data_IF_618372434177
#
_entry.id   IF_618372434177
#
_cell.length_a   1.000
_cell.length_b   1.000
_cell.length_c   1.000
_cell.angle_alpha   90.00
_cell.angle_beta   90.00
_cell.angle_gamma   90.00
#
_symmetry.space_group_name_H-M   'P 1'
#
loop_
_entity.id
_entity.type
_entity.pdbx_description
1 polymer ?
#
# COMPACT_ATOMS: atom_id res chain seq x y z
N UNK A 1 -16.28 -2.00 -3.58
CA UNK A 1 -15.54 -1.58 -3.47
C UNK A 1 -14.73 -2.40 -2.60
N UNK A 2 -14.54 -3.12 -1.69
CA UNK A 2 -13.51 -3.53 -0.68
C UNK A 2 -13.23 -5.19 -1.85
N UNK A 3 -14.38 -5.67 -2.51
CA UNK A 3 -13.53 -6.97 -3.32
C UNK A 3 -12.74 -6.66 -4.33
N UNK A 4 -13.09 -4.82 -4.76
CA UNK A 4 -12.00 -4.03 -5.85
C UNK A 4 -10.93 -4.09 -5.41
N UNK A 5 -10.57 -3.22 -4.06
CA UNK A 5 -9.61 -3.16 -3.63
C UNK A 5 -8.65 -4.49 -3.17
N UNK A 6 -9.23 -5.43 -2.79
CA UNK A 6 -8.68 -6.41 -2.44
C UNK A 6 -8.27 -7.53 -3.82
N UNK A 7 -8.96 -7.22 -5.09
CA UNK A 7 -8.45 -7.64 -6.31
C UNK A 7 -7.93 -6.80 -7.14
N UNK A 8 -7.46 -5.57 -6.82
CA UNK A 8 -6.35 -4.52 -7.46
C UNK A 8 -4.83 -5.06 -6.48
N UNK A 9 -4.70 -5.93 -5.34
CA UNK A 9 -3.87 -6.61 -4.40
C UNK A 9 -3.46 -7.78 -4.93
N UNK A 10 -4.29 -8.34 -5.75
CA UNK A 10 -4.35 -10.12 -6.06
C UNK A 10 -3.67 -9.56 -7.39
N UNK A 11 -4.13 -8.39 -7.75
CA UNK A 11 -3.66 -8.40 -9.80
C UNK A 11 -1.68 -7.90 -9.24
N UNK A 12 -1.64 -7.00 -8.60
CA UNK A 12 -0.53 -6.91 -8.29
C UNK A 12 0.43 -8.13 -7.93
N UNK A 13 0.14 -8.66 -7.15
CA UNK A 13 0.83 -10.33 -6.55
C UNK A 13 1.04 -10.98 -7.73
N UNK A 14 -0.16 -11.29 -8.92
CA UNK A 14 0.04 -11.32 -9.93
C UNK A 14 1.17 -11.42 -10.85
N UNK A 15 1.19 -10.17 -11.50
CA UNK A 15 2.31 -9.33 -11.56
C UNK A 15 3.61 -8.92 -11.46
N UNK A 16 3.57 -9.30 -9.88
CA UNK A 16 5.10 -9.49 -9.46
C UNK A 16 5.66 -11.35 -9.58
N UNK A 17 4.81 -12.07 -9.28
CA UNK A 17 4.69 -13.27 -9.99
C UNK A 17 5.16 -13.28 -11.05
N UNK A 18 4.63 -13.19 -12.16
CA UNK A 18 5.14 -13.02 -13.37
C UNK A 18 6.19 -12.52 -13.70
N UNK A 19 6.89 -11.04 -13.39
CA UNK A 19 7.87 -10.34 -13.21
C UNK A 19 9.02 -11.41 -12.94
N UNK A 20 8.93 -11.79 -11.75
CA UNK A 20 9.89 -13.03 -11.57
C UNK A 20 10.33 -13.95 -12.51
N UNK A 21 9.14 -14.39 -12.86
CA UNK A 21 9.39 -15.47 -13.96
C UNK A 21 10.71 -14.72 -15.11
N UNK A 22 10.74 -13.37 -15.75
CA UNK A 22 11.11 -12.79 -16.67
C UNK A 22 12.39 -12.41 -16.59
N UNK A 23 12.62 -11.91 -15.07
CA UNK A 23 14.24 -11.46 -15.09
C UNK A 23 14.07 -11.22 -13.07
N UNK A 24 15.74 -11.84 -12.86
CA UNK A 24 16.16 -11.55 -11.40
C UNK A 24 15.79 -10.36 -10.59
N UNK A 25 15.62 -10.07 -9.36
CA UNK A 25 14.65 -9.04 -8.95
C UNK A 25 15.90 -8.02 -8.94
N UNK A 26 17.43 -8.25 -8.37
CA UNK A 26 18.29 -7.38 -8.44
C UNK A 26 18.62 -6.44 -9.67
N UNK A 27 19.37 -7.01 -10.52
CA UNK A 27 19.58 -6.79 -11.35
C UNK A 27 18.41 -6.17 -12.49
N UNK A 28 17.04 -5.74 -12.28
CA UNK A 28 15.52 -5.33 -12.71
C UNK A 28 15.98 -3.98 -11.57
N UNK A 29 15.98 -4.51 -10.60
CA UNK A 29 16.37 -3.30 -9.60
C UNK A 29 17.56 -2.18 -9.93
N UNK A 30 18.59 -2.85 -10.10
CA UNK A 30 19.80 -2.15 -10.67
C UNK A 30 19.71 -1.05 -11.75
N UNK A 31 19.04 -1.47 -12.63
CA UNK A 31 18.33 -0.59 -13.89
C UNK A 31 17.49 0.12 -13.53
N UNK A 32 16.44 0.24 -12.65
CA UNK A 32 15.51 0.97 -12.17
C UNK A 32 16.49 1.87 -11.35
N UNK A 33 17.46 1.87 -10.45
CA UNK A 33 17.99 2.88 -9.86
C UNK A 33 19.12 3.83 -10.48
N UNK A 34 19.53 3.05 -11.81
CA UNK A 34 20.55 3.87 -12.75
C UNK A 34 19.15 4.72 -13.43
N UNK A 35 18.26 4.51 -14.05
CA UNK A 35 17.59 5.99 -14.44
C UNK A 35 16.88 6.62 -13.32
N UNK A 36 17.08 7.96 -14.05
CA UNK A 36 16.51 9.41 -12.83
C UNK A 36 15.22 8.98 -12.78
N UNK A 37 14.31 8.50 -14.14
CA UNK A 37 13.08 8.61 -13.65
C UNK A 37 12.35 7.27 -12.72
N UNK A 38 13.61 6.55 -12.74
CA UNK A 38 12.87 5.43 -12.23
C UNK A 38 13.45 5.05 -10.48
N UNK A 39 14.35 6.27 -10.30
CA UNK A 39 14.46 6.81 -8.62
C UNK A 39 13.14 8.38 -7.91
N UNK A 40 12.72 8.69 -9.00
CA UNK A 40 11.64 9.11 -8.25
C UNK A 40 10.27 8.80 -8.70
N UNK A 41 10.03 7.56 -9.42
CA UNK A 41 9.20 6.48 -9.06
C UNK A 41 8.98 5.52 -7.87
N UNK A 42 10.66 5.36 -7.29
CA UNK A 42 10.50 4.91 -6.31
C UNK A 42 11.04 5.83 -5.03
N UNK A 43 10.80 6.95 -5.50
CA UNK A 43 10.65 8.16 -4.07
C UNK A 43 9.44 8.47 -4.06
N UNK A 44 8.07 8.14 -5.39
CA UNK A 44 6.95 8.87 -5.08
C UNK A 44 6.22 7.09 -4.40
N UNK A 45 6.80 6.30 -4.77
CA UNK A 45 6.13 4.82 -4.30
C UNK A 45 6.69 4.78 -2.74
N UNK A 46 7.58 4.84 -2.35
CA UNK A 46 8.12 4.90 -0.64
C UNK A 46 7.73 6.28 -0.35
N UNK A 47 7.23 6.95 -0.03
CA UNK A 47 6.78 8.25 0.26
C UNK A 47 5.19 8.06 0.23
N UNK A 48 4.38 7.23 -0.75
CA UNK A 48 3.47 6.54 -0.44
C UNK A 48 3.07 5.62 0.91
N UNK A 49 4.45 5.16 1.01
CA UNK A 49 3.80 3.94 1.70
C UNK A 49 4.35 4.44 3.23
N UNK A 50 5.06 5.72 3.08
CA UNK A 50 5.39 6.40 4.80
C UNK A 50 4.08 7.13 4.48
N UNK A 51 3.33 7.85 4.13
CA UNK A 51 1.79 8.25 4.22
C UNK A 51 1.08 7.32 4.90
N UNK A 52 0.96 6.18 4.02
CA UNK A 52 -0.26 5.34 4.29
C UNK A 52 0.47 4.73 5.74
N UNK A 53 1.34 4.45 6.10
CA UNK A 53 2.19 3.96 7.13
C UNK A 53 1.65 4.72 8.64
N UNK A 54 1.37 5.68 8.24
CA UNK A 54 1.19 7.36 9.63
C UNK A 54 -0.53 6.87 9.59
N UNK A 55 -1.54 6.09 8.02
CA UNK A 55 -2.67 6.28 8.77
C UNK A 55 -3.03 4.60 9.25
N UNK A 56 -2.04 3.58 9.12
CA UNK A 56 -2.09 2.49 9.92
C UNK A 56 -1.66 2.60 11.16
N UNK A 57 -0.73 3.08 11.20
CA UNK A 57 -0.35 3.60 12.90
C UNK A 57 -1.25 4.36 13.53
N UNK A 58 -2.02 5.27 12.83
CA UNK A 58 -3.41 5.85 13.54
C UNK A 58 -4.12 5.14 13.64
N UNK A 59 -4.69 4.43 12.75
CA UNK A 59 -6.07 3.51 12.81
C UNK A 59 -5.94 2.03 13.68
N UNK A 60 -5.08 1.41 14.06
CA UNK A 60 -4.59 0.45 14.80
C UNK A 60 -4.41 0.72 15.72
N UNK A 61 -5.40 -0.33 16.98
CA UNK A 61 -5.69 -0.17 18.07
C UNK A 61 -4.40 -0.84 18.83
N UNK A 62 -3.63 -2.10 17.94
CA UNK A 62 -2.49 -2.92 18.37
C UNK A 62 -1.38 -2.17 17.61
N UNK A 63 -0.44 -1.79 18.17
CA UNK A 63 0.61 -1.29 18.31
C UNK A 63 1.57 -2.21 17.44
N UNK A 64 1.51 -3.09 18.11
CA UNK A 64 2.40 -4.68 17.50
C UNK A 64 2.09 -4.97 16.07
N UNK A 65 0.80 -4.70 15.51
CA UNK A 65 -0.30 -5.36 14.41
C UNK A 65 0.56 -4.26 13.71
N UNK A 66 0.40 -2.66 14.09
CA UNK A 66 0.75 -1.40 13.33
C UNK A 66 2.26 -1.89 12.81
N UNK A 67 2.93 -2.13 13.37
CA UNK A 67 4.36 -2.06 13.09
C UNK A 67 4.70 -3.56 12.29
N UNK A 68 4.38 -4.38 12.34
CA UNK A 68 4.02 -5.94 11.62
C UNK A 68 3.69 -5.63 9.75
N UNK A 69 2.40 -4.47 9.98
CA UNK A 69 1.71 -4.12 8.61
C UNK A 69 2.47 -2.81 8.28
N UNK A 70 3.52 -1.85 8.55
CA UNK A 70 3.90 -1.31 8.40
C UNK A 70 5.61 -1.83 7.87
N UNK A 71 5.90 -2.43 8.61
CA UNK A 71 7.12 -3.28 7.97
C UNK A 71 6.81 -4.18 6.24
N UNK A 72 5.70 -5.14 6.44
CA UNK A 72 5.12 -5.76 5.58
C UNK A 72 4.55 -5.02 3.98
N UNK A 73 4.03 -3.74 4.46
CA UNK A 73 4.00 -2.70 3.48
C UNK A 73 5.69 -2.36 2.77
N UNK A 74 6.63 -1.87 3.45
CA UNK A 74 7.97 -1.79 3.08
C UNK A 74 8.04 -2.67 2.41
N UNK A 75 7.97 -4.50 2.36
CA UNK A 75 8.86 -5.37 1.95
C UNK A 75 7.93 -5.89 0.35
N UNK A 76 6.27 -6.06 0.85
CA UNK A 76 5.60 -7.02 -0.12
C UNK A 76 4.46 -5.27 -0.86
N UNK A 77 4.95 -3.92 -0.52
CA UNK A 77 4.63 -3.04 -1.59
C UNK A 77 3.05 -2.98 -1.36
N UNK A 78 1.84 -2.39 -2.22
CA UNK A 78 0.81 -1.98 -2.20
C UNK A 78 -0.12 -3.12 -2.23
N UNK A 79 0.71 -4.53 -2.39
CA UNK A 79 -0.29 -5.23 -2.17
C UNK A 79 -0.42 -5.75 -0.41
N UNK A 80 -0.03 -5.60 0.15
CA UNK A 80 -0.67 -5.19 2.07
C UNK A 80 -1.39 -3.65 2.18
N UNK A 81 -0.89 -2.72 1.71
CA UNK A 81 -1.53 -1.68 1.40
C UNK A 81 -3.37 -1.98 0.76
N UNK A 82 -3.41 -2.21 0.17
CA UNK A 82 -4.16 -2.82 -0.59
C UNK A 82 -5.47 -3.96 0.42
N UNK A 83 -4.70 -5.14 1.01
CA UNK A 83 -5.35 -6.19 1.66
C UNK A 83 -5.95 -4.86 3.53
N UNK A 84 -5.03 -4.10 3.64
CA UNK A 84 -5.05 -3.32 4.53
C UNK A 84 -6.37 -2.64 4.45
N UNK A 85 -6.67 -1.81 3.64
CA UNK A 85 -7.56 -0.66 3.25
C UNK A 85 -9.17 -1.99 2.89
N UNK A 86 -8.64 -2.74 2.44
CA UNK A 86 -10.00 -3.48 2.16
C UNK A 86 -10.42 -4.16 3.17
N UNK A 87 -9.34 -4.81 4.24
CA UNK A 87 -9.93 -5.35 5.81
C UNK A 87 -10.56 -3.84 6.67
N UNK A 88 -9.88 -2.25 6.09
CA UNK A 88 -10.79 -1.60 7.47
C UNK A 88 -11.54 -0.84 6.44
N UNK A 89 -11.98 -1.00 5.47
CA UNK A 89 -12.98 -0.21 4.46
C UNK A 89 -14.17 0.16 5.59
N UNK A 90 -14.90 -0.94 6.39
CA UNK A 90 -16.02 -0.45 7.32
C UNK A 90 -15.73 0.83 8.12
N UNK A 91 -14.78 0.70 8.65
CA UNK A 91 -14.35 1.88 9.69
C UNK A 91 -13.80 3.19 8.73
N UNK A 92 -13.18 3.21 7.40
CA UNK A 92 -13.09 4.00 6.90
C UNK A 92 -14.19 4.91 5.83
N UNK A 93 -14.81 3.87 5.71
CA UNK A 93 -16.64 4.39 5.33
C UNK A 93 -17.38 5.64 5.66
N UNK A 94 -16.91 4.89 7.36
CA UNK A 94 -17.88 5.16 8.35
C UNK A 94 -17.57 6.80 8.87
N UNK A 95 -16.33 6.50 8.88
CA UNK A 95 -15.53 7.90 9.29
C UNK A 95 -15.38 9.13 8.12
N UNK A 96 -15.76 8.65 6.84
CA UNK A 96 -15.56 9.71 5.93
C UNK A 96 -17.09 10.15 5.53
N UNK A 97 -18.08 9.37 6.00
CA UNK A 97 -19.32 9.94 5.91
C UNK A 97 -19.70 10.94 7.29
N UNK A 98 -19.03 10.32 8.24
CA UNK A 98 -19.15 11.10 9.75
C UNK A 98 -18.59 12.96 9.04
N UNK A 99 -17.42 13.42 8.40
CA UNK A 99 -16.42 13.90 7.99
C UNK A 99 -17.78 14.77 7.44
N UNK A 100 -18.21 14.58 5.86
CA UNK A 100 -19.14 15.02 5.04
C UNK A 100 -20.33 15.66 5.69
N UNK A 101 -21.11 14.66 7.00
CA UNK A 101 -21.94 15.41 7.91
C UNK A 101 -21.79 16.69 8.24
N UNK A 102 -21.08 16.38 9.22
CA UNK A 102 -20.82 17.54 10.09
C UNK A 102 -19.84 18.91 9.07
N UNK A 103 -19.84 19.15 7.76
CA UNK A 103 -19.48 20.43 7.12
C UNK A 103 -20.73 20.42 6.36
N UNK A 104 -21.79 19.97 6.37
CA UNK A 104 -22.94 20.48 5.92
C UNK A 104 -24.21 21.09 7.13
N UNK A 105 -23.61 21.07 8.17
CA UNK A 105 -24.51 21.60 9.54
C UNK A 105 -23.73 22.68 10.00
#
# INVERSE_FOLDING_TARGET
MRALIAGLGILLAVLVGWAMTQAPLLESFGRVIADPWGLVALADLYLGFVLLSVVIALTERSRILAVILIVALFLLGNIVGALWVAARWPLLRDGLRRMTAASAS
#
